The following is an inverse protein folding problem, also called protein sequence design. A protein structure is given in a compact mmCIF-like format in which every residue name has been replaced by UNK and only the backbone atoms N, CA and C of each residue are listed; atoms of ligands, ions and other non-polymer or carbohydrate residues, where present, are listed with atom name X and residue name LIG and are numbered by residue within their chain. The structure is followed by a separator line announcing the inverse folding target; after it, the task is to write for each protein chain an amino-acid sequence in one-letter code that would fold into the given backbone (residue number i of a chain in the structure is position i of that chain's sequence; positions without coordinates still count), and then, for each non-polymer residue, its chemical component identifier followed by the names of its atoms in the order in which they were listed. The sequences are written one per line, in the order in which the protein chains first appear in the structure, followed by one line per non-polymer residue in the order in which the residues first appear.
data_IF_717993746288
#
_entry.id   IF_717993746288
#
_cell.length_a   1.000
_cell.length_b   1.000
_cell.length_c   1.000
_cell.angle_alpha   90.00
_cell.angle_beta   90.00
_cell.angle_gamma   90.00
#
_symmetry.space_group_name_H-M   'P 1'
#
loop_
_entity.id
_entity.type
_entity.pdbx_description
1 polymer ?
#
# COMPACT_ATOMS: atom_id res chain seq x y z
N UNK A 1 -6.17 -8.66 24.66
CA UNK A 1 -5.53 -8.04 23.51
C UNK A 1 -6.10 -6.79 23.26
N UNK A 2 -5.88 -5.63 23.79
CA UNK A 2 -6.22 -4.36 23.72
C UNK A 2 -6.49 -3.96 22.08
N UNK A 3 -7.72 -3.89 22.01
CA UNK A 3 -8.59 -3.61 20.48
C UNK A 3 -7.52 -2.03 20.28
N UNK A 4 -6.83 -1.93 19.85
CA UNK A 4 -6.33 -0.44 19.22
C UNK A 4 -6.42 -0.75 17.98
N UNK A 5 -7.60 0.00 17.97
CA UNK A 5 -7.84 0.36 16.34
C UNK A 5 -6.93 1.59 15.95
N UNK A 6 -6.57 1.00 14.50
CA UNK A 6 -5.65 1.71 13.87
C UNK A 6 -6.50 2.62 13.52
N UNK A 7 -6.04 3.80 13.14
CA UNK A 7 -6.80 5.05 12.77
C UNK A 7 -5.76 5.73 11.34
N UNK A 8 -6.31 6.09 10.29
CA UNK A 8 -5.52 6.54 9.31
C UNK A 8 -5.25 7.77 10.24
N UNK A 9 -3.57 8.50 9.44
CA UNK A 9 -3.43 9.36 9.96
C UNK A 9 -4.01 10.70 9.27
N UNK A 10 -3.70 11.78 9.75
CA UNK A 10 -5.16 13.20 9.96
C UNK A 10 -4.79 13.35 8.16
N UNK A 11 -3.34 13.72 7.74
CA UNK A 11 -2.86 13.96 6.15
C UNK A 11 -3.54 13.19 5.60
N UNK A 12 -3.49 11.98 5.22
CA UNK A 12 -4.00 10.47 4.74
C UNK A 12 -5.12 10.61 4.86
N UNK A 13 -5.75 10.69 5.89
CA UNK A 13 -7.37 11.05 5.97
C UNK A 13 -7.79 11.72 5.27
N UNK A 14 -7.20 13.12 4.91
CA UNK A 14 -7.77 14.18 4.28
C UNK A 14 -7.41 13.63 2.94
N UNK A 15 -6.19 13.31 2.36
CA UNK A 15 -6.08 13.21 0.98
C UNK A 15 -6.85 12.34 0.48
N UNK A 16 -7.57 10.97 1.38
CA UNK A 16 -8.20 10.31 0.75
C UNK A 16 -9.38 10.63 0.67
N UNK A 17 -10.32 11.39 1.57
CA UNK A 17 -11.68 11.70 1.94
C UNK A 17 -11.77 12.97 1.28
N UNK A 18 -10.97 13.95 1.60
CA UNK A 18 -11.10 15.60 0.68
C UNK A 18 -10.69 15.44 -0.65
N UNK A 19 -9.63 14.99 -0.80
CA UNK A 19 -8.71 14.87 -2.04
C UNK A 19 -9.32 14.32 -3.50
N UNK A 20 -9.36 13.33 -3.17
CA UNK A 20 -9.54 12.29 -3.73
C UNK A 20 -11.13 11.91 -3.56
N UNK A 21 -12.19 12.64 -2.75
CA UNK A 21 -13.17 12.31 -2.48
C UNK A 21 -13.92 10.82 -2.53
N UNK A 22 -12.99 9.92 -1.90
CA UNK A 22 -13.50 8.77 -1.80
C UNK A 22 -15.04 8.75 -0.87
N UNK A 23 -15.91 7.58 -0.94
CA UNK A 23 -16.92 7.30 -0.44
C UNK A 23 -16.83 6.13 0.15
N UNK A 24 -17.08 6.32 1.70
CA UNK A 24 -17.39 4.83 2.93
C UNK A 24 -19.02 4.50 2.51
N UNK A 25 -18.67 3.17 2.46
CA UNK A 25 -19.58 2.47 2.50
C UNK A 25 -19.52 1.38 3.55
N UNK A 26 -20.57 1.44 4.68
CA UNK A 26 -20.60 0.68 5.88
C UNK A 26 -20.57 -1.02 5.31
N UNK A 27 -20.93 -1.16 3.99
CA UNK A 27 -21.64 -2.43 3.91
C UNK A 27 -20.61 -2.73 2.82
N UNK A 28 -18.86 -3.74 3.21
CA UNK A 28 -18.39 -4.00 1.94
C UNK A 28 -18.72 -4.97 1.29
N UNK A 29 -19.86 -5.73 1.55
CA UNK A 29 -20.20 -6.96 0.84
C UNK A 29 -20.67 -6.40 -0.42
N UNK A 30 -21.54 -5.29 -0.47
CA UNK A 30 -21.99 -4.55 -1.05
C UNK A 30 -21.06 -3.90 -2.33
N UNK A 31 -20.01 -3.93 -2.04
CA UNK A 31 -18.67 -3.09 -3.14
C UNK A 31 -17.91 -4.49 -3.38
N UNK A 32 -18.58 -4.65 -4.48
CA UNK A 32 -17.95 -6.34 -5.67
C UNK A 32 -16.93 -5.15 -6.24
N UNK A 33 -15.82 -5.99 -6.25
CA UNK A 33 -14.92 -5.53 -7.40
C UNK A 33 -15.53 -6.13 -8.70
N UNK A 34 -15.34 -4.88 -9.83
CA UNK A 34 -15.37 -5.56 -11.37
C UNK A 34 -14.98 -4.13 -12.08
N UNK A 35 -13.52 -4.95 -12.69
CA UNK A 35 -12.75 -4.41 -13.37
C UNK A 35 -13.87 -3.62 -14.80
N UNK A 36 -14.39 -3.82 -14.99
CA UNK A 36 -15.44 -2.82 -16.28
C UNK A 36 -16.87 -2.08 -15.53
N UNK A 37 -16.38 -1.51 -14.30
CA UNK A 37 -16.92 -0.44 -13.34
C UNK A 37 -16.62 0.80 -13.51
N UNK A 38 -17.73 1.67 -14.01
CA UNK A 38 -17.18 3.62 -14.28
C UNK A 38 -16.39 3.81 -12.79
N UNK A 39 -15.36 4.91 -13.21
CA UNK A 39 -14.41 5.56 -12.48
C UNK A 39 -14.88 5.96 -11.19
N UNK A 40 -16.25 6.32 -10.86
CA UNK A 40 -16.82 6.48 -10.23
C UNK A 40 -16.84 5.73 -8.90
N UNK A 41 -16.88 4.38 -9.19
CA UNK A 41 -16.79 3.29 -8.43
C UNK A 41 -15.72 2.93 -7.60
N UNK A 42 -14.61 3.25 -8.60
CA UNK A 42 -13.05 3.81 -7.54
C UNK A 42 -13.43 4.09 -6.63
N UNK A 43 -13.73 5.35 -6.52
CA UNK A 43 -14.28 6.49 -5.19
C UNK A 43 -14.81 5.70 -3.87
N UNK A 44 -16.13 4.93 -4.25
CA UNK A 44 -16.46 3.70 -3.33
C UNK A 44 -15.57 2.63 -3.04
N UNK A 45 -14.97 1.60 -3.99
CA UNK A 45 -13.77 0.96 -3.19
C UNK A 45 -12.72 1.76 -2.60
N UNK A 46 -11.89 2.88 -3.09
CA UNK A 46 -11.43 3.53 -2.52
C UNK A 46 -11.36 3.66 -0.47
N UNK A 47 -13.05 4.73 -0.42
CA UNK A 47 -13.05 4.94 0.96
C UNK A 47 -13.33 3.67 1.62
N UNK A 48 -13.60 2.70 1.03
CA UNK A 48 -14.68 1.04 1.74
C UNK A 48 -13.61 0.47 2.39
N UNK A 49 -12.46 -0.08 1.33
CA UNK A 49 -11.15 -0.75 1.50
C UNK A 49 -10.02 -0.16 1.74
N UNK A 50 -9.73 1.16 1.02
CA UNK A 50 -8.17 1.47 1.49
C UNK A 50 -8.34 1.37 2.99
N UNK A 51 -9.09 2.06 4.13
CA UNK A 51 -8.36 2.12 5.26
C UNK A 51 -8.53 1.08 6.09
N UNK A 52 -9.30 0.00 5.68
CA UNK A 52 -9.24 -1.56 6.31
C UNK A 52 -7.81 -2.17 5.97
N UNK A 53 -7.36 -1.98 4.69
CA UNK A 53 -6.01 -2.69 4.01
C UNK A 53 -4.43 -2.03 4.59
N UNK A 54 -5.31 -0.39 4.80
CA UNK A 54 -4.10 0.46 5.50
C UNK A 54 -3.95 0.03 6.96
N UNK A 55 -4.82 -0.14 7.78
CA UNK A 55 -4.90 -0.63 9.35
C UNK A 55 -4.18 -1.89 9.49
N UNK A 56 -4.75 -3.30 8.35
CA UNK A 56 -4.20 -4.38 8.38
C UNK A 56 -2.70 -4.61 8.52
N UNK A 57 -1.95 -3.84 7.43
CA UNK A 57 -0.55 -3.75 7.08
C UNK A 57 -0.14 -2.42 7.80
N UNK A 58 -0.26 -2.00 8.38
CA UNK A 58 0.67 -0.96 9.50
C UNK A 58 0.21 -1.89 10.76
N UNK A 59 -1.03 -2.33 10.87
CA UNK A 59 -0.81 -3.12 12.74
C UNK A 59 0.38 -4.51 12.55
N UNK A 60 -0.01 -4.57 11.25
CA UNK A 60 0.99 -6.61 11.23
C UNK A 60 2.31 -5.72 11.36
N UNK A 61 3.10 -5.14 10.10
CA UNK A 61 4.28 -4.21 10.27
C UNK A 61 4.56 -3.58 11.83
N UNK A 62 3.96 -2.90 12.07
CA UNK A 62 4.57 -2.59 14.03
C UNK A 62 4.42 -3.30 14.76
N UNK A 63 3.81 -4.38 15.08
CA UNK A 63 3.82 -5.55 15.63
C UNK A 63 5.46 -6.48 15.32
N UNK A 64 5.35 -6.61 14.02
CA UNK A 64 6.86 -7.14 14.06
C UNK A 64 7.79 -6.45 14.30
N UNK A 65 7.84 -4.77 14.13
CA UNK A 65 9.03 -4.08 14.53
C UNK A 65 8.80 -4.32 16.02
N UNK A 66 7.90 -4.82 17.00
CA UNK A 66 8.39 -5.26 18.23
C UNK A 66 9.62 -5.89 18.58
N UNK A 67 9.57 -6.25 17.68
CA UNK A 67 10.58 -8.14 18.25
C UNK A 67 11.94 -7.17 17.60
N UNK A 68 12.62 -7.50 18.34
CA UNK A 68 13.91 -6.60 18.14
C UNK A 68 15.06 -7.54 16.87
N UNK A 69 15.12 -8.91 16.50
CA UNK A 69 15.96 -9.68 16.02
C UNK A 69 15.40 -8.75 14.80
N UNK A 70 14.23 -8.49 14.49
CA UNK A 70 13.33 -8.43 13.00
C UNK A 70 13.56 -6.73 12.71
N UNK A 71 13.25 -5.94 13.63
CA UNK A 71 13.89 -4.61 13.77
C UNK A 71 15.40 -4.31 13.32
N UNK A 72 16.09 -5.19 14.15
CA UNK A 72 17.62 -4.56 13.91
C UNK A 72 18.21 -5.20 12.69
N UNK A 73 17.51 -6.47 11.73
CA UNK A 73 17.92 -6.85 10.52
C UNK A 73 17.92 -6.08 9.36
N UNK A 74 16.68 -4.70 9.94
CA UNK A 74 16.35 -4.06 8.54
C UNK A 74 16.87 -2.36 8.92
N UNK A 75 17.14 -2.38 10.41
CA UNK A 75 17.66 -1.27 11.04
C UNK A 75 18.79 -0.17 9.91
N UNK A 76 19.87 -1.19 9.46
CA UNK A 76 20.91 -0.35 8.70
C UNK A 76 20.38 -0.05 7.19
N UNK A 77 19.09 -0.42 6.58
CA UNK A 77 18.86 -0.74 5.44
C UNK A 77 18.63 1.17 4.86
N UNK A 78 18.53 1.54 4.23
CA UNK A 78 18.20 3.08 3.61
C UNK A 78 17.24 2.69 2.54
N UNK A 79 17.49 1.76 2.13
CA UNK A 79 16.55 1.11 0.68
C UNK A 79 15.59 -0.02 0.92
N UNK A 80 14.13 0.00 1.14
CA UNK A 80 13.45 -1.49 1.11
C UNK A 80 13.06 -1.42 -0.88
N UNK A 81 12.91 -2.92 -1.03
CA UNK A 81 12.09 -3.16 -1.73
C UNK A 81 10.84 -4.04 -1.66
N UNK A 82 10.02 -3.26 -2.27
CA UNK A 82 8.56 -4.40 -1.93
C UNK A 82 7.85 -4.94 -3.40
N UNK A 83 6.97 -5.95 -3.48
CA UNK A 83 6.48 -6.48 -4.44
C UNK A 83 4.96 -6.70 -3.73
N UNK A 84 3.91 -5.91 -4.42
CA UNK A 84 2.72 -5.88 -4.01
C UNK A 84 2.03 -6.62 -5.75
N UNK A 85 1.31 -8.00 -5.03
CA UNK A 85 0.66 -8.25 -6.12
C UNK A 85 -1.38 -8.42 -5.69
N UNK A 86 -2.10 -7.59 -6.80
CA UNK A 86 -3.16 -7.28 -6.59
C UNK A 86 -3.54 -6.05 -5.67
N UNK A 87 -2.50 -5.23 -5.40
CA UNK A 87 -2.24 -3.92 -4.84
C UNK A 87 -3.77 -3.33 -4.86
N UNK A 88 -4.72 -3.06 -5.69
CA UNK A 88 -5.89 -2.54 -5.60
C UNK A 88 -5.09 -0.72 -5.75
N UNK A 89 -6.30 -0.23 -4.71
CA UNK A 89 -5.86 1.62 -4.33
C UNK A 89 -4.85 1.55 -2.98
N UNK A 90 -4.02 0.48 -3.34
CA UNK A 90 -2.80 0.82 -2.49
C UNK A 90 -2.81 1.13 -0.92
N UNK A 91 -3.94 0.63 -0.21
CA UNK A 91 -3.89 0.88 1.35
C UNK A 91 -2.72 -0.31 1.94
N UNK A 92 -2.70 -1.36 0.93
CA UNK A 92 -1.90 -2.33 2.22
C UNK A 92 0.09 -1.33 1.85
N UNK A 93 -0.02 -0.95 0.82
CA UNK A 93 1.35 -0.42 0.57
C UNK A 93 1.97 0.82 1.74
N UNK A 94 0.45 1.75 1.67
CA UNK A 94 0.71 2.92 2.60
C UNK A 94 0.71 2.54 3.75
N UNK A 95 -0.16 1.25 3.84
CA UNK A 95 0.39 1.16 5.30
C UNK A 95 1.56 0.52 6.26
N UNK A 96 1.83 -0.55 5.27
CA UNK A 96 3.28 -0.44 5.11
C UNK A 96 4.15 0.64 5.43
N UNK A 97 4.44 1.46 4.20
CA UNK A 97 5.32 2.59 4.38
C UNK A 97 4.69 3.53 5.56
N UNK A 98 4.28 3.67 5.97
CA UNK A 98 3.50 4.51 6.99
C UNK A 98 4.88 3.65 8.39
N UNK A 99 4.50 2.37 8.68
CA UNK A 99 4.97 1.79 9.80
C UNK A 99 6.59 1.61 9.65
N UNK A 100 6.63 1.81 8.00
CA UNK A 100 8.44 1.54 7.94
C UNK A 100 9.09 3.38 8.64
N UNK A 101 8.17 3.98 8.03
CA UNK A 101 8.88 5.37 8.48
C UNK A 101 8.85 5.81 9.59
N UNK A 102 7.84 5.08 10.26
CA UNK A 102 8.26 5.28 11.99
C UNK A 102 8.89 4.96 12.70
N UNK A 103 9.36 3.68 12.24
CA UNK A 103 9.91 2.48 12.71
C UNK A 103 11.73 2.57 12.55
N UNK A 104 11.73 2.79 11.56
CA UNK A 104 13.06 2.76 10.47
C UNK A 104 13.78 3.99 10.21
N UNK A 105 14.45 4.42 11.51
CA UNK A 105 14.90 5.85 11.01
C UNK A 105 15.60 6.27 9.80
N UNK A 106 16.79 5.18 9.31
CA UNK A 106 17.74 5.13 8.36
C UNK A 106 17.12 4.91 7.22
N UNK A 107 15.96 4.78 7.35
CA UNK A 107 15.27 4.41 5.69
C UNK A 107 14.96 5.55 5.50
N UNK A 108 15.59 5.76 4.33
CA UNK A 108 15.46 6.71 2.85
C UNK A 108 14.90 6.38 1.67
N UNK A 109 14.18 5.29 0.91
CA UNK A 109 13.94 5.15 0.06
C UNK A 109 12.82 3.88 -0.29
N UNK A 110 11.80 3.68 -0.71
CA UNK A 110 11.75 2.15 -0.52
C UNK A 110 11.03 2.20 -2.33
N UNK A 111 11.48 1.06 -2.83
CA UNK A 111 10.88 0.66 -4.01
C UNK A 111 10.17 -0.02 -4.34
N UNK A 112 8.76 0.01 -4.86
CA UNK A 112 7.92 -0.85 -5.22
C UNK A 112 7.49 -1.44 -6.38
N UNK A 113 7.33 -2.62 -6.74
CA UNK A 113 6.50 -3.09 -7.72
C UNK A 113 5.68 -3.47 -7.33
N UNK A 114 4.42 -3.03 -8.42
CA UNK A 114 3.21 -3.17 -7.97
C UNK A 114 2.00 -3.58 -8.88
N UNK A 115 1.20 -4.69 -9.05
CA UNK A 115 0.32 -5.19 -10.22
C UNK A 115 -1.12 -5.34 -9.95
N UNK A 116 -2.28 -4.78 -10.34
CA UNK A 116 -3.44 -4.74 -10.42
C UNK A 116 -3.78 -5.04 -11.49
N UNK A 117 -5.37 -5.85 -11.38
CA UNK A 117 -6.00 -5.92 -12.84
C UNK A 117 -6.59 -4.77 -13.67
N UNK A 118 -6.84 -3.91 -12.37
CA UNK A 118 -7.94 -2.63 -12.31
C UNK A 118 -6.66 -1.42 -13.02
N UNK A 119 -7.16 -0.86 -14.45
CA UNK A 119 -6.39 0.09 -14.90
C UNK A 119 -6.45 1.85 -13.67
N UNK A 120 -7.87 1.86 -13.11
CA UNK A 120 -8.00 2.86 -12.80
C UNK A 120 -7.57 2.58 -11.08
N UNK A 121 -7.56 1.62 -10.41
CA UNK A 121 -6.87 1.41 -9.36
C UNK A 121 -5.41 1.27 -9.34
N UNK A 122 -5.01 1.17 -10.56
CA UNK A 122 -2.97 1.76 -10.58
C UNK A 122 -3.17 2.92 -10.73
N UNK A 123 -4.10 3.84 -11.50
CA UNK A 123 -4.22 5.12 -11.42
C UNK A 123 -4.25 5.89 -10.19
N UNK A 124 -5.17 5.73 -9.56
CA UNK A 124 -5.54 5.99 -7.82
C UNK A 124 -4.16 5.91 -7.00
N UNK A 125 -3.46 4.45 -7.26
CA UNK A 125 -2.09 4.32 -6.71
C UNK A 125 -1.05 5.42 -6.88
N UNK A 126 -0.74 5.53 -8.15
CA UNK A 126 -0.34 6.98 -8.42
C UNK A 126 -0.35 8.23 -8.05
N UNK A 127 -1.40 8.25 -8.27
CA UNK A 127 -1.72 9.79 -7.93
C UNK A 127 -1.62 9.78 -6.30
N UNK A 128 -1.96 8.68 -5.65
CA UNK A 128 -2.20 9.04 -4.06
C UNK A 128 -0.55 8.57 -3.78
N UNK A 129 0.39 8.18 -4.27
CA UNK A 129 1.68 8.25 -3.85
C UNK A 129 2.65 9.54 -4.28
N UNK A 130 2.24 10.09 -5.66
CA UNK A 130 2.73 11.19 -5.91
C UNK A 130 2.27 12.40 -4.81
N UNK A 131 1.07 12.59 -4.22
CA UNK A 131 0.42 13.21 -3.41
C UNK A 131 0.96 12.85 -1.19
N UNK A 132 1.47 11.92 -1.44
CA UNK A 132 1.98 11.39 -0.05
C UNK A 132 3.48 11.94 -0.28
N UNK A 133 4.43 12.04 -1.15
CA UNK A 133 5.32 12.43 -0.98
C UNK A 133 5.43 13.56 -0.97
N UNK A 134 4.26 14.73 -1.03
CA UNK A 134 4.44 16.09 -0.60
C UNK A 134 4.06 16.72 0.80
N UNK A 135 3.76 15.80 1.44
CA UNK A 135 3.10 15.65 2.43
C UNK A 135 4.39 16.34 3.60
N UNK A 136 4.66 17.32 4.21
CA UNK A 136 6.03 17.28 5.01
C UNK A 136 5.87 16.27 5.89
N UNK A 137 4.83 15.77 6.54
CA UNK A 137 5.22 14.68 7.55
C UNK A 137 5.63 12.85 7.14
N UNK A 138 5.78 12.99 5.95
CA UNK A 138 6.56 11.91 5.41
C UNK A 138 7.29 11.69 4.59
N UNK A 139 8.31 11.54 4.92
CA UNK A 139 9.57 11.57 5.47
C UNK A 139 10.60 10.29 3.87
N UNK A 140 9.91 9.22 3.85
CA UNK A 140 10.34 8.34 2.65
C UNK A 140 10.24 9.31 1.11
N UNK A 141 10.79 8.48 0.63
CA UNK A 141 11.22 8.77 -1.38
C UNK A 141 10.30 7.30 -1.92
N UNK A 142 9.51 7.34 -2.84
CA UNK A 142 8.96 6.67 -2.93
C UNK A 142 8.87 6.30 -4.65
N UNK A 143 9.81 5.16 -5.05
CA UNK A 143 9.88 5.05 -6.75
C UNK A 143 9.03 3.64 -6.59
N UNK A 144 7.57 3.98 -6.79
CA UNK A 144 6.71 2.96 -7.61
C UNK A 144 6.19 2.95 -8.85
N UNK A 145 6.68 1.44 -9.78
CA UNK A 145 6.15 1.10 -10.50
C UNK A 145 4.88 0.07 -10.51
N UNK A 146 3.84 0.94 -10.54
CA UNK A 146 2.70 0.49 -10.67
C UNK A 146 2.30 -0.44 -12.27
N UNK A 147 2.08 -1.49 -12.35
CA UNK A 147 1.50 -2.57 -13.47
C UNK A 147 0.55 -2.82 -13.78
N UNK A 148 -0.27 -2.63 -14.80
CA UNK A 148 -2.12 -3.37 -14.92
C UNK A 148 -1.49 -4.31 -15.81
N UNK A 149 -2.09 -5.61 -14.81
CA UNK A 149 -1.96 -6.70 -15.08
C UNK A 149 -2.67 -7.54 -14.88
N UNK A 150 -3.16 -8.71 -15.07
CA UNK A 150 -4.34 -9.39 -14.87
C UNK A 150 -3.36 -11.07 -15.02
N UNK A 151 -3.18 -11.53 -13.87
CA UNK A 151 -2.34 -12.80 -13.40
C UNK A 151 -3.72 -13.65 -13.12
N UNK A 152 -3.29 -14.58 -14.03
CA UNK A 152 -4.34 -16.10 -13.95
C UNK A 152 -3.52 -17.14 -13.13
N UNK A 153 -2.32 -17.34 -13.58
CA UNK A 153 -1.82 -18.32 -12.54
C UNK A 153 -0.46 -17.97 -11.59
N UNK A 154 -0.06 -19.54 -10.88
CA UNK A 154 0.80 -19.05 -10.04
C UNK A 154 2.23 -18.89 -10.99
N UNK A 155 2.87 -19.77 -11.77
CA UNK A 155 3.79 -19.61 -13.28
C UNK A 155 3.95 -18.11 -13.16
N UNK A 156 2.91 -17.42 -13.77
CA UNK A 156 3.01 -15.96 -14.12
C UNK A 156 3.65 -14.69 -12.51
N UNK A 157 3.09 -15.03 -11.81
CA UNK A 157 3.70 -14.56 -9.82
C UNK A 157 5.16 -15.21 -10.16
N UNK A 158 5.89 -16.06 -10.24
CA UNK A 158 6.91 -16.59 -10.75
C UNK A 158 7.52 -16.36 -11.96
N UNK A 159 7.17 -15.83 -12.50
CA UNK A 159 8.01 -15.14 -13.85
C UNK A 159 8.34 -14.04 -13.72
N UNK A 160 7.20 -13.39 -12.99
CA UNK A 160 7.41 -12.05 -12.61
C UNK A 160 8.29 -11.65 -11.01
N UNK A 161 8.65 -12.85 -10.15
CA UNK A 161 9.71 -12.89 -9.28
C UNK A 161 11.01 -12.71 -9.83
N UNK A 162 10.90 -14.11 -10.65
CA UNK A 162 11.96 -14.65 -11.08
C UNK A 162 13.21 -13.35 -12.72
N UNK A 163 12.02 -12.66 -13.44
CA UNK A 163 12.37 -11.48 -14.01
C UNK A 163 12.99 -10.19 -13.57
N UNK A 164 12.44 -9.73 -11.95
CA UNK A 164 12.98 -9.08 -11.41
C UNK A 164 14.14 -9.25 -10.85
N UNK A 165 15.15 -8.60 -11.04
CA UNK A 165 16.42 -8.75 -10.87
C UNK A 165 16.88 -7.64 -9.32
N UNK A 166 15.53 -7.88 -8.47
CA UNK A 166 15.32 -7.27 -7.11
C UNK A 166 15.53 -8.16 -6.48
N UNK A 167 16.08 -8.58 -4.87
CA UNK A 167 15.77 -8.78 -3.76
C UNK A 167 14.44 -8.23 -3.56
N UNK A 168 13.84 -8.89 -2.93
CA UNK A 168 12.37 -8.13 -2.30
C UNK A 168 13.00 -8.29 -0.69
N UNK A 169 12.43 -7.54 0.16
CA UNK A 169 11.90 -6.91 1.51
C UNK A 169 10.90 -7.97 1.82
N UNK A 170 9.77 -7.58 0.98
CA UNK A 170 8.29 -7.68 1.10
C UNK A 170 7.74 -8.40 0.17
N UNK A 171 7.01 -9.25 0.14
CA UNK A 171 5.81 -9.31 -1.35
C UNK A 171 4.55 -9.78 -0.66
N UNK A 172 3.67 -8.81 -0.70
CA UNK A 172 2.32 -9.34 -0.23
C UNK A 172 1.26 -9.48 -1.64
#
# INVERSE_FOLDING_TARGET
MDNKSVILPVWLDRIIFDDFEAIYEPRPMEVVYNPDQPYEFIKLYLGTYFPRSFAEAYGIITSLMTNDKYKQSLYNLQEINVLDFCCGTGGEIIGLLVALSENLPNLKRVNINAYDANPDAIRFLYHLTDSIEKVPEFRLEIHINPQCIYIESEQEIQDIINMSNMQYHYIT
#
